data_IF_698696843167
#
_entry.id   IF_698696843167
#
_cell.length_a   1.000
_cell.length_b   1.000
_cell.length_c   1.000
_cell.angle_alpha   90.00
_cell.angle_beta   90.00
_cell.angle_gamma   90.00
#
_symmetry.space_group_name_H-M   'P 1'
#
loop_
_entity.id
_entity.type
_entity.pdbx_description
1 polymer ?
#
# COMPACT_ATOMS: atom_id res chain seq x y z
N UNK A 1 -7.97 1.68 -9.21
CA UNK A 1 -6.60 0.27 -8.05
C UNK A 1 -7.31 0.07 -6.99
N UNK A 2 -7.62 0.90 -6.29
CA UNK A 2 -8.46 0.91 -4.74
C UNK A 2 -9.34 -0.39 -4.84
N UNK A 3 -10.27 -1.17 -6.08
CA UNK A 3 -10.76 -2.37 -5.79
C UNK A 3 -9.77 -3.42 -5.90
N UNK A 4 -9.00 -3.29 -6.44
CA UNK A 4 -8.03 -4.33 -6.99
C UNK A 4 -7.19 -4.51 -5.85
N UNK A 5 -6.85 -3.83 -5.13
CA UNK A 5 -5.99 -3.67 -3.78
C UNK A 5 -6.67 -4.46 -2.86
N UNK A 6 -7.74 -3.96 -2.13
CA UNK A 6 -8.78 -4.58 -1.48
C UNK A 6 -9.17 -5.82 -1.95
N UNK A 7 -9.01 -6.39 -2.72
CA UNK A 7 -9.71 -7.46 -3.09
C UNK A 7 -8.18 -8.77 -3.05
N UNK A 8 -7.26 -8.65 -3.40
CA UNK A 8 -6.14 -8.88 -3.60
C UNK A 8 -4.80 -8.99 -2.65
N UNK A 9 -4.98 -7.90 -1.54
CA UNK A 9 -3.60 -7.64 -0.86
C UNK A 9 -4.47 -7.08 0.67
N UNK A 10 -5.43 -7.23 0.87
CA UNK A 10 -5.72 -7.36 2.38
C UNK A 10 -4.84 -7.92 3.22
N UNK A 11 -4.39 -7.33 4.15
CA UNK A 11 -3.73 -8.47 5.43
C UNK A 11 -2.64 -8.43 4.82
N UNK A 12 -1.78 -8.59 3.47
CA UNK A 12 -0.94 -8.97 2.71
C UNK A 12 0.50 -7.87 2.80
N UNK A 13 1.87 -8.14 3.05
CA UNK A 13 2.54 -7.17 3.22
C UNK A 13 2.94 -6.76 1.69
N UNK A 14 3.11 -5.76 1.41
CA UNK A 14 3.76 -5.19 -0.29
C UNK A 14 4.93 -4.31 0.20
N UNK A 15 5.79 -4.01 -0.59
CA UNK A 15 6.45 -2.72 -1.16
C UNK A 15 5.79 -2.19 -1.78
N UNK A 16 5.78 -1.13 -2.04
CA UNK A 16 5.32 0.02 -2.65
C UNK A 16 5.84 1.37 -3.53
N UNK A 17 6.08 1.55 -4.83
CA UNK A 17 6.77 2.56 -5.10
C UNK A 17 5.50 3.76 -5.33
N UNK A 18 6.38 5.21 -5.55
CA UNK A 18 5.39 6.44 -5.18
C UNK A 18 6.01 7.39 -6.51
N UNK A 19 7.66 6.92 -6.79
CA UNK A 19 8.07 7.56 -7.60
C UNK A 19 9.18 8.22 -7.30
N UNK A 20 10.62 8.12 -7.50
CA UNK A 20 11.88 8.69 -7.76
C UNK A 20 12.34 8.04 -6.02
N UNK A 21 12.39 8.45 -5.39
CA UNK A 21 13.15 7.85 -4.09
C UNK A 21 12.27 7.19 -2.53
N UNK A 22 10.59 7.73 -3.37
CA UNK A 22 9.36 7.59 -2.67
C UNK A 22 9.10 6.17 -2.74
N UNK A 23 9.58 4.71 -1.69
CA UNK A 23 9.13 3.51 -1.56
C UNK A 23 8.69 3.57 -0.09
N UNK A 24 7.46 2.34 -0.06
CA UNK A 24 6.95 2.28 1.21
C UNK A 24 6.60 0.88 1.16
N UNK A 25 6.97 -0.02 2.36
CA UNK A 25 6.71 -1.31 3.06
C UNK A 25 5.79 -1.67 3.88
N UNK A 26 5.03 -2.35 3.77
CA UNK A 26 4.74 -2.77 5.18
C UNK A 26 2.57 -3.90 4.78
N UNK A 27 2.44 -4.67 5.79
CA UNK A 27 1.10 -4.66 5.61
C UNK A 27 -0.14 -3.97 4.96
N UNK A 28 -0.70 -4.53 4.24
CA UNK A 28 -2.05 -3.38 4.08
C UNK A 28 -3.56 -3.86 5.13
N UNK A 29 -4.03 -2.63 5.90
CA UNK A 29 -4.70 -2.86 6.92
C UNK A 29 -6.24 -2.46 6.66
N UNK A 30 -5.87 -1.31 5.76
CA UNK A 30 -7.41 -0.74 5.01
C UNK A 30 -6.75 0.08 3.48
N UNK A 31 -7.85 -0.04 2.54
CA UNK A 31 -8.29 0.66 1.30
C UNK A 31 -9.08 1.31 1.26
N UNK A 32 -9.40 2.60 1.13
CA UNK A 32 -10.56 3.08 0.52
C UNK A 32 -10.83 4.78 0.89
N UNK A 33 -11.13 5.35 0.33
CA UNK A 33 -11.88 6.45 -0.08
C UNK A 33 -10.43 7.33 -1.18
N UNK A 34 -9.59 6.12 -1.58
CA UNK A 34 -8.52 7.01 -2.29
C UNK A 34 -7.19 6.78 -1.38
N UNK A 35 -7.13 6.15 -0.78
CA UNK A 35 -6.05 6.34 0.71
C UNK A 35 -6.04 4.54 0.70
N UNK A 36 -4.60 4.00 0.75
CA UNK A 36 -3.99 2.84 0.95
C UNK A 36 -3.36 3.24 2.61
N UNK A 37 -3.94 2.28 3.62
CA UNK A 37 -3.35 2.68 4.66
C UNK A 37 -2.02 0.99 4.96
N UNK A 38 -1.01 0.94 5.28
CA UNK A 38 -0.14 0.18 5.60
C UNK A 38 0.46 0.41 7.01
N UNK A 39 0.47 -0.92 7.66
CA UNK A 39 1.10 -1.10 8.81
C UNK A 39 2.66 -1.78 8.72
N UNK A 40 3.96 -0.68 9.36
CA UNK A 40 5.13 -1.41 9.55
C UNK A 40 5.59 -1.31 10.95
N UNK A 41 5.41 -2.29 12.29
CA UNK A 41 6.16 -2.05 13.40
C UNK A 41 4.83 -1.06 13.95
N UNK A 42 3.92 -1.16 14.15
CA UNK A 42 3.22 -0.26 14.63
C UNK A 42 3.23 1.08 13.97
N UNK A 43 3.87 1.30 13.43
CA UNK A 43 3.64 2.63 12.19
C UNK A 43 2.48 2.68 11.18
N UNK A 44 1.81 3.38 11.32
CA UNK A 44 1.19 3.78 10.49
C UNK A 44 1.47 4.77 9.07
N UNK A 45 1.55 4.20 7.69
CA UNK A 45 1.58 4.82 6.57
C UNK A 45 0.10 5.38 6.04
N UNK A 46 0.09 6.74 5.42
CA UNK A 46 -1.70 6.43 4.58
C UNK A 46 -0.50 7.37 3.42
N UNK A 47 -1.27 6.48 1.97
CA UNK A 47 -0.73 6.23 0.98
C UNK A 47 -1.91 7.04 -0.27
N UNK A 48 -2.08 8.31 -1.09
CA UNK A 48 -3.02 8.61 -1.92
C UNK A 48 -2.51 7.03 -3.00
N UNK A 49 -3.58 7.05 -3.81
CA UNK A 49 -3.83 5.48 -4.44
C UNK A 49 -3.37 5.79 -5.83
N UNK A 50 -3.48 7.35 -6.09
CA UNK A 50 -2.82 8.08 -7.17
C UNK A 50 -1.81 8.24 -7.58
N UNK A 51 -0.70 8.33 -6.25
CA UNK A 51 0.82 8.35 -6.08
C UNK A 51 1.05 7.29 -6.52
N UNK A 52 0.43 6.01 -6.30
CA UNK A 52 1.21 4.33 -6.55
C UNK A 52 1.26 4.04 -7.83
N UNK A 53 2.84 3.84 -8.24
CA UNK A 53 2.85 3.44 -9.81
C UNK A 53 3.14 1.87 -9.74
N UNK A 54 3.47 1.45 -9.18
CA UNK A 54 3.94 -0.08 -9.00
C UNK A 54 3.62 -0.93 -7.21
N UNK A 55 3.28 -1.77 -7.47
CA UNK A 55 3.00 -2.51 -6.19
C UNK A 55 3.49 -3.86 -6.52
N UNK A 56 4.38 -4.23 -5.57
CA UNK A 56 4.86 -6.04 -5.29
C UNK A 56 4.16 -6.75 -3.64
N UNK A 57 4.09 -7.96 -3.96
CA UNK A 57 3.59 -8.77 -2.70
C UNK A 57 4.44 -9.47 -2.76
N UNK A 58 5.37 -9.18 -1.44
CA UNK A 58 7.19 -9.70 -1.01
C UNK A 58 6.32 -11.60 0.11
N UNK A 59 6.91 -11.87 -0.64
CA UNK A 59 7.21 -12.96 -0.77
C UNK A 59 7.47 -14.13 0.50
#
# INVERSE_FOLDING_TARGET
MQSFIVKHYLGTELDIYCGGPDTFKGTVESCADGVLTINKDNRYTHIAIDKIIAVWEEK
#
